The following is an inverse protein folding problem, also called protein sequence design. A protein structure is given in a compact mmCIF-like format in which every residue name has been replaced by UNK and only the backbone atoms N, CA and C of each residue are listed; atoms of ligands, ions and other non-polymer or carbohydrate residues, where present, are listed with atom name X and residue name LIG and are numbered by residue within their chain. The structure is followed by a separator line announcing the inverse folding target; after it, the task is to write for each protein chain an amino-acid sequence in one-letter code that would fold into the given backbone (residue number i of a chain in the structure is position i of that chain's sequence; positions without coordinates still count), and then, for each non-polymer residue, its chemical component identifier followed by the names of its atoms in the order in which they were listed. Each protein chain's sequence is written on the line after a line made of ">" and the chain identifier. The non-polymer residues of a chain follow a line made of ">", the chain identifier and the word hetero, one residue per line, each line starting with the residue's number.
data_IF_956188052055
#
_entry.id   IF_956188052055
#
_cell.length_a   1.000
_cell.length_b   1.000
_cell.length_c   1.000
_cell.angle_alpha   90.00
_cell.angle_beta   90.00
_cell.angle_gamma   90.00
#
_symmetry.space_group_name_H-M   'P 1'
#
loop_
_entity.id
_entity.type
_entity.pdbx_description
1 polymer ?
#
# COMPACT_ATOMS: atom_id res chain seq x y z
N UNK A 1 -2.32 -22.36 -2.25
CA UNK A 1 -2.85 -21.23 -2.65
C UNK A 1 -3.96 -20.17 -3.58
N UNK A 2 -4.93 -19.51 -3.35
CA UNK A 2 -5.49 -18.81 -4.56
C UNK A 2 -4.49 -18.06 -5.64
N UNK A 3 -5.22 -17.91 -6.66
CA UNK A 3 -4.67 -17.47 -7.82
C UNK A 3 -4.51 -15.72 -7.53
N UNK A 4 -2.91 -15.47 -7.38
CA UNK A 4 -2.77 -13.76 -7.17
C UNK A 4 -2.88 -13.21 -8.76
N UNK A 5 -3.71 -12.24 -8.84
CA UNK A 5 -3.75 -11.54 -10.40
C UNK A 5 -3.06 -9.91 -10.45
N UNK A 6 -2.08 -9.90 -10.66
CA UNK A 6 -1.28 -8.45 -10.43
C UNK A 6 -1.84 -7.51 -11.13
N UNK A 7 -1.97 -6.51 -10.44
CA UNK A 7 -2.62 -5.42 -11.24
C UNK A 7 -1.72 -3.96 -11.72
N UNK A 8 -1.09 -3.63 -10.75
CA UNK A 8 0.42 -2.87 -10.45
C UNK A 8 1.03 -3.33 -9.78
N UNK A 9 2.56 -3.48 -10.02
CA UNK A 9 3.88 -3.96 -9.12
C UNK A 9 4.74 -2.81 -9.47
N UNK A 10 5.28 -2.02 -8.89
CA UNK A 10 6.25 -0.97 -8.86
C UNK A 10 7.11 -0.59 -7.86
N UNK A 11 8.68 -0.17 -7.96
CA UNK A 11 8.72 0.69 -7.08
C UNK A 11 9.65 2.22 -7.70
N UNK A 12 9.40 3.18 -7.06
CA UNK A 12 10.29 4.09 -6.94
C UNK A 12 11.06 4.38 -6.17
N UNK A 13 11.83 5.58 -6.52
CA UNK A 13 13.54 5.58 -5.37
C UNK A 13 14.12 6.76 -5.70
N UNK A 14 13.86 7.84 -5.27
CA UNK A 14 14.55 9.25 -5.18
C UNK A 14 15.25 9.77 -3.96
N UNK A 15 16.82 10.34 -3.92
CA UNK A 15 17.49 10.39 -2.60
C UNK A 15 17.62 9.30 -1.96
N UNK A 16 16.99 9.92 -0.81
CA UNK A 16 16.85 8.38 0.61
C UNK A 16 15.20 8.15 1.34
N UNK A 17 14.82 8.22 -0.42
CA UNK A 17 13.24 7.70 -0.49
C UNK A 17 12.65 6.93 -0.82
N UNK A 18 11.85 6.03 -0.83
CA UNK A 18 11.37 4.88 -1.62
C UNK A 18 9.69 4.83 -1.43
N UNK A 19 9.34 4.36 -2.82
CA UNK A 19 7.83 4.20 -2.39
C UNK A 19 7.72 2.67 -3.21
N UNK A 20 6.84 1.57 -2.69
CA UNK A 20 6.93 0.51 -3.33
C UNK A 20 5.50 0.09 -3.75
N UNK A 21 4.84 -0.31 -4.65
CA UNK A 21 3.21 -0.32 -4.88
C UNK A 21 3.11 -1.63 -5.23
N UNK A 22 2.39 -2.75 -4.17
CA UNK A 22 2.40 -3.88 -5.12
C UNK A 22 0.94 -3.98 -4.82
N UNK A 23 -0.48 -4.28 -5.95
CA UNK A 23 -1.78 -4.76 -5.95
C UNK A 23 -1.92 -5.56 -6.61
N UNK A 24 -2.79 -6.82 -6.95
CA UNK A 24 -3.63 -7.51 -7.07
C UNK A 24 -4.92 -7.82 -6.27
N UNK A 25 -5.61 -8.59 -7.48
CA UNK A 25 -6.76 -9.59 -7.01
C UNK A 25 -6.73 -11.15 -6.76
N UNK A 26 -7.51 -11.28 -5.94
CA UNK A 26 -7.11 -12.94 -5.34
C UNK A 26 -8.52 -13.59 -4.63
N UNK A 27 -8.92 -14.41 -5.01
CA UNK A 27 -10.29 -15.13 -3.90
C UNK A 27 -9.67 -15.88 -2.86
N UNK A 28 -8.51 -15.61 -2.30
CA UNK A 28 -8.14 -15.95 -0.89
C UNK A 28 -8.76 -15.68 0.34
N UNK A 29 -9.33 -16.29 0.99
CA UNK A 29 -10.28 -15.95 2.08
C UNK A 29 -9.36 -15.40 3.27
N UNK A 30 -8.36 -14.94 2.94
CA UNK A 30 -7.43 -14.48 3.73
C UNK A 30 -7.47 -12.67 3.55
N UNK A 31 -8.16 -12.27 2.55
CA UNK A 31 -8.19 -11.44 1.65
C UNK A 31 -9.82 -11.20 1.30
N UNK A 32 -10.86 -10.63 2.41
CA UNK A 32 -12.23 -10.88 1.95
C UNK A 32 -12.87 -10.00 1.45
N UNK A 33 -11.56 -8.73 0.86
CA UNK A 33 -12.17 -7.87 -0.15
C UNK A 33 -11.73 -8.01 -1.54
N UNK A 34 -11.08 -9.31 -1.87
CA UNK A 34 -10.54 -9.88 -2.89
C UNK A 34 -9.85 -9.24 -3.41
N UNK A 35 -9.05 -8.16 -2.77
CA UNK A 35 -7.75 -7.41 -3.21
C UNK A 35 -6.57 -7.85 -1.89
N UNK A 36 -5.34 -8.01 -1.87
CA UNK A 36 -4.40 -8.15 -1.92
C UNK A 36 -3.33 -7.31 -2.34
N UNK A 37 -2.63 -6.00 -1.45
CA UNK A 37 -1.61 -4.55 -1.86
C UNK A 37 -0.94 -4.79 -0.58
N UNK A 38 -0.06 -3.49 -1.26
CA UNK A 38 0.69 -3.05 -0.40
C UNK A 38 1.45 -1.79 -0.95
N UNK A 39 0.63 -0.85 0.24
CA UNK A 39 1.38 0.42 -0.74
C UNK A 39 2.43 1.60 0.31
N UNK A 40 3.45 1.29 -0.13
CA UNK A 40 4.46 1.64 1.13
C UNK A 40 5.14 2.78 0.41
N UNK A 41 5.39 3.86 1.23
CA UNK A 41 6.52 4.96 1.17
C UNK A 41 6.94 4.91 2.63
N UNK A 42 7.93 5.23 2.32
CA UNK A 42 9.60 5.04 3.44
C UNK A 42 11.05 5.36 2.91
N UNK A 43 12.09 4.63 3.86
CA UNK A 43 13.28 5.10 3.61
C UNK A 43 14.10 4.28 2.78
N UNK A 44 15.08 4.58 2.31
CA UNK A 44 15.74 3.35 1.97
C UNK A 44 16.62 2.82 2.85
N UNK A 45 16.77 3.07 4.16
CA UNK A 45 17.24 2.52 5.28
C UNK A 45 15.64 1.66 5.76
N UNK A 46 14.98 1.58 5.50
CA UNK A 46 13.90 0.17 5.73
C UNK A 46 13.20 1.34 6.78
N UNK A 47 13.07 2.93 7.32
CA UNK A 47 11.78 3.48 7.88
C UNK A 47 10.46 3.60 7.09
N UNK A 48 9.37 3.44 7.63
CA UNK A 48 8.40 3.21 7.13
C UNK A 48 7.31 4.65 7.70
N UNK A 49 7.52 5.82 6.58
CA UNK A 49 6.84 7.04 6.47
C UNK A 49 4.85 7.18 6.60
N UNK A 50 4.86 6.09 5.88
CA UNK A 50 3.10 5.76 5.31
C UNK A 50 3.33 4.43 4.60
N UNK A 51 2.56 3.53 5.33
CA UNK A 51 1.82 2.21 4.22
C UNK A 51 0.91 2.00 4.64
N UNK A 52 -0.33 1.64 3.58
CA UNK A 52 -1.06 0.75 3.35
C UNK A 52 -1.13 -0.42 3.08
N UNK A 53 -1.65 -1.51 3.91
CA UNK A 53 -1.67 -2.99 3.66
C UNK A 53 -2.78 -3.86 4.44
N UNK A 54 -3.14 -4.82 3.76
CA UNK A 54 -3.96 -5.40 4.27
C UNK A 54 -3.80 -7.07 4.57
N UNK A 55 -2.40 -7.29 4.83
CA UNK A 55 -1.68 -8.45 5.52
C UNK A 55 -2.25 -9.55 6.02
N UNK A 56 -3.37 -8.91 7.20
CA UNK A 56 -3.95 -9.77 7.73
C UNK A 56 -5.88 -9.32 7.75
N UNK A 57 -5.75 -8.70 5.96
CA UNK A 57 -7.17 -8.73 5.80
C UNK A 57 -8.38 -9.68 6.51
N UNK A 58 -8.34 -11.09 7.35
CA UNK A 58 -9.38 -11.73 7.35
C UNK A 58 -9.12 -11.21 8.93
N UNK A 59 -8.60 -10.46 9.78
CA UNK A 59 -8.90 -10.70 11.57
C UNK A 59 -8.59 -9.32 11.22
N UNK A 60 -7.92 -8.39 11.22
CA UNK A 60 -7.58 -7.03 11.23
C UNK A 60 -7.94 -6.34 10.21
N UNK A 61 -8.39 -6.20 9.20
CA UNK A 61 -8.98 -5.80 8.21
C UNK A 61 -7.62 -5.06 7.47
N UNK A 62 -8.06 -3.75 7.47
CA UNK A 62 -7.15 -2.82 6.49
C UNK A 62 -5.85 -2.20 7.58
N UNK A 63 -4.96 -1.82 7.25
CA UNK A 63 -3.93 -1.17 8.12
C UNK A 63 -3.56 0.08 7.51
N UNK A 64 -3.93 1.25 8.36
CA UNK A 64 -2.55 2.55 7.92
C UNK A 64 -1.25 1.86 8.70
N UNK A 65 -0.32 2.25 8.55
CA UNK A 65 1.09 2.69 9.41
C UNK A 65 1.36 4.13 8.90
N UNK A 66 2.11 4.52 10.48
CA UNK A 66 2.83 6.11 10.06
C UNK A 66 3.54 5.88 10.79
N UNK A 67 4.58 5.62 10.64
CA UNK A 67 6.03 5.57 11.74
C UNK A 67 5.79 4.56 12.17
N UNK A 68 6.00 4.26 13.71
CA UNK A 68 5.27 3.17 14.50
C UNK A 68 4.10 3.18 14.51
N UNK A 69 3.33 4.04 14.10
CA UNK A 69 1.95 3.53 14.75
C UNK A 69 1.02 2.95 13.27
N UNK A 70 0.49 2.30 13.97
CA UNK A 70 -0.60 0.66 13.21
C UNK A 70 -2.26 1.52 13.46
N UNK A 71 -3.20 1.96 12.87
CA UNK A 71 -4.42 1.97 12.74
C UNK A 71 -5.07 1.31 11.77
N UNK A 72 -6.38 0.45 12.50
CA UNK A 72 -7.48 0.06 11.30
C UNK A 72 -8.03 1.11 10.67
N UNK A 73 -8.16 0.87 9.54
CA UNK A 73 -8.88 1.65 8.38
C UNK A 73 -10.28 1.29 7.61
N UNK A 74 -10.67 2.32 7.41
CA UNK A 74 -11.95 1.56 6.34
C UNK A 74 -11.44 1.45 4.93
N UNK A 75 -11.84 0.21 3.85
CA UNK A 75 -11.74 0.60 2.85
C UNK A 75 -12.75 0.65 1.70
N UNK A 76 -12.24 1.65 0.88
CA UNK A 76 -13.10 2.64 0.00
C UNK A 76 -13.47 2.13 -0.76
N UNK A 77 -12.41 0.93 -1.16
CA UNK A 77 -12.28 0.37 -2.31
C UNK A 77 -10.63 0.33 -3.09
N UNK A 78 -9.86 -0.59 -4.39
CA UNK A 78 -8.78 -0.38 -4.53
C UNK A 78 -8.56 0.98 -5.12
N UNK A 79 -9.55 1.87 -6.63
CA UNK A 79 -9.31 2.74 -6.93
C UNK A 79 -9.16 4.30 -6.17
N UNK A 80 -9.91 4.43 -5.16
CA UNK A 80 -9.57 5.83 -4.22
C UNK A 80 -8.93 5.87 -3.40
N UNK A 81 -8.30 4.31 -2.39
CA UNK A 81 -7.24 4.07 -2.05
C UNK A 81 -5.59 4.74 -2.81
N UNK A 82 -5.40 3.97 -4.22
CA UNK A 82 -4.26 4.21 -4.75
C UNK A 82 -4.34 5.43 -5.45
N UNK A 83 -5.30 6.54 -5.94
CA UNK A 83 -5.70 7.99 -6.04
C UNK A 83 -5.21 8.78 -5.12
N UNK A 84 -5.41 8.42 -3.70
CA UNK A 84 -5.07 9.23 -2.58
C UNK A 84 -3.56 9.19 -2.25
N UNK A 85 -3.21 8.00 -2.30
CA UNK A 85 -2.03 7.75 -1.73
C UNK A 85 -0.94 8.43 -2.62
N UNK A 86 -0.77 8.60 -3.82
CA UNK A 86 0.53 9.00 -4.57
C UNK A 86 0.34 10.79 -4.36
N UNK A 87 -0.87 11.53 -3.82
CA UNK A 87 -1.45 12.47 -3.97
C UNK A 87 -0.51 13.20 -2.13
N UNK A 88 -0.84 11.98 -1.30
CA UNK A 88 -0.10 12.25 0.21
C UNK A 88 1.21 12.00 -0.05
N UNK A 89 1.95 11.14 -0.77
CA UNK A 89 3.32 11.10 -0.69
C UNK A 89 3.99 12.10 -1.64
N UNK A 90 3.02 12.55 -2.84
CA UNK A 90 4.05 13.63 -3.23
C UNK A 90 4.21 15.28 -3.14
N UNK A 91 3.71 15.54 -1.49
CA UNK A 91 4.08 16.40 -0.64
C UNK A 91 5.50 16.70 0.13
N UNK A 92 5.95 15.25 0.06
CA UNK A 92 7.37 14.74 -0.01
C UNK A 92 8.19 14.47 -1.09
N UNK A 93 7.61 14.13 -2.02
CA UNK A 93 8.27 13.61 -3.75
C UNK A 93 7.18 14.52 -4.60
N UNK A 94 8.61 15.50 -5.41
CA UNK A 94 8.08 16.20 -6.32
C UNK A 94 8.39 15.63 -8.16
N UNK A 95 8.87 14.43 -7.43
CA UNK A 95 9.77 13.58 -8.95
C UNK A 95 8.56 12.23 -9.27
N UNK A 96 7.50 11.95 -8.24
CA UNK A 96 6.37 10.93 -8.43
C UNK A 96 5.85 10.61 -9.44
N UNK A 97 6.09 9.48 -10.75
CA UNK A 97 5.66 9.38 -11.54
C UNK A 97 3.84 9.40 -11.61
N UNK A 98 3.30 9.69 -12.54
CA UNK A 98 2.20 9.91 -12.70
C UNK A 98 1.64 8.53 -13.26
#
# INVERSE_FOLDING_TARGET
>A
MAPYHPVDDWSYTEDDKVVDVTIGTTDDDAYPSGWRYALHYGTVDGETILRYDNAHGDTKGHEKHTGGDVESVDFPGMTPLYEEFPERVRADLEGLPR
#
